data_IF_575761084778
#
_entry.id   IF_575761084778
#
_cell.length_a   1.000
_cell.length_b   1.000
_cell.length_c   1.000
_cell.angle_alpha   90.00
_cell.angle_beta   90.00
_cell.angle_gamma   90.00
#
_symmetry.space_group_name_H-M   'P 1'
#
loop_
_entity.id
_entity.type
_entity.pdbx_description
1 polymer ?
#
# COMPACT_ATOMS: atom_id res chain seq x y z
N UNK A 1 8.48 -0.94 26.98
CA UNK A 1 7.97 -1.98 25.96
C UNK A 1 7.53 -0.20 24.62
N UNK A 2 7.73 0.85 24.42
CA UNK A 2 7.33 1.68 24.00
C UNK A 2 8.12 1.93 23.02
N UNK A 3 9.31 1.55 22.40
CA UNK A 3 10.23 1.82 21.20
C UNK A 3 10.08 1.27 20.22
N UNK A 4 9.31 0.24 19.57
CA UNK A 4 9.33 -0.68 18.05
C UNK A 4 8.13 0.29 17.26
N UNK A 5 7.21 0.65 18.03
CA UNK A 5 5.98 1.13 17.09
C UNK A 5 6.52 2.80 16.07
N UNK A 6 8.12 2.87 16.34
CA UNK A 6 8.30 4.56 15.58
C UNK A 6 8.91 3.71 14.47
N UNK A 7 9.38 3.02 14.37
CA UNK A 7 9.98 2.59 12.59
C UNK A 7 9.26 2.33 11.98
N UNK A 8 7.60 1.94 11.76
CA UNK A 8 6.88 1.76 10.77
C UNK A 8 6.36 3.25 10.34
N UNK A 9 6.30 3.89 10.89
CA UNK A 9 5.89 5.15 10.89
C UNK A 9 7.11 6.36 9.84
N UNK A 10 8.20 5.71 10.71
CA UNK A 10 9.65 6.64 10.27
C UNK A 10 9.76 6.45 8.42
N UNK A 11 9.75 4.75 8.61
CA UNK A 11 9.91 4.29 6.88
C UNK A 11 9.33 4.81 5.37
N UNK A 12 8.07 6.05 5.40
CA UNK A 12 7.84 6.97 4.54
C UNK A 12 9.35 8.09 4.54
N UNK A 13 9.46 8.50 5.73
CA UNK A 13 10.42 9.35 5.72
C UNK A 13 12.13 9.40 5.73
N UNK A 14 11.89 7.48 5.69
CA UNK A 14 13.44 6.82 5.36
C UNK A 14 14.21 6.75 4.06
N UNK A 15 12.42 7.03 3.30
CA UNK A 15 12.69 6.16 2.06
C UNK A 15 13.19 7.63 1.43
N UNK A 16 13.56 8.49 1.88
CA UNK A 16 13.89 10.24 1.42
C UNK A 16 15.63 10.34 1.83
N UNK A 17 16.10 9.70 2.20
CA UNK A 17 17.52 10.70 3.30
C UNK A 17 18.91 9.42 3.05
N UNK A 18 18.44 8.72 2.38
CA UNK A 18 19.90 8.03 1.58
C UNK A 18 20.45 8.37 0.50
N UNK A 19 20.53 9.16 0.62
CA UNK A 19 21.78 9.66 -0.70
C UNK A 19 22.92 10.49 -0.05
N UNK A 20 23.73 10.08 1.06
CA UNK A 20 24.98 10.57 1.26
C UNK A 20 26.33 10.08 1.10
N UNK A 21 26.98 10.43 0.25
CA UNK A 21 28.66 9.57 -0.14
C UNK A 21 29.37 10.01 0.95
N UNK A 22 30.14 8.29 1.25
CA UNK A 22 31.01 8.48 1.88
C UNK A 22 32.53 7.83 0.78
N UNK A 23 32.94 8.18 0.64
CA UNK A 23 34.53 7.44 0.02
C UNK A 23 35.23 6.99 0.77
N UNK A 24 35.50 4.94 0.62
CA UNK A 24 36.42 4.80 1.07
C UNK A 24 37.05 4.14 0.33
N UNK A 25 38.32 4.03 0.13
CA UNK A 25 39.13 3.04 -0.93
C UNK A 25 39.44 1.72 -0.78
N UNK A 26 39.59 0.96 -1.38
CA UNK A 26 39.68 -0.30 -1.17
C UNK A 26 40.98 -0.74 -0.68
N UNK A 27 41.16 -1.78 0.04
CA UNK A 27 42.34 -2.69 0.39
C UNK A 27 42.80 -4.00 0.03
N UNK A 28 43.87 -4.41 -0.44
CA UNK A 28 44.01 -5.02 -1.56
C UNK A 28 44.21 -6.31 -0.51
N UNK A 29 43.94 -7.56 -0.94
CA UNK A 29 44.45 -8.98 -0.50
C UNK A 29 44.71 -9.77 -1.29
N UNK A 30 45.90 -10.46 -1.49
CA UNK A 30 46.52 -11.24 -1.70
C UNK A 30 45.51 -12.80 -2.79
N UNK A 31 46.05 -13.37 -3.86
CA UNK A 31 45.61 -14.36 -4.56
C UNK A 31 46.53 -15.69 -3.92
N UNK A 32 45.28 -16.81 -4.02
CA UNK A 32 45.88 -18.37 -3.46
C UNK A 32 45.24 -18.93 -4.54
N UNK A 33 45.67 -19.55 -5.48
CA UNK A 33 45.14 -20.72 -6.48
C UNK A 33 44.80 -21.49 -6.52
N UNK A 34 44.02 -22.55 -6.57
CA UNK A 34 43.92 -23.41 -7.11
C UNK A 34 42.93 -24.26 -7.89
N UNK A 35 43.60 -24.77 -8.75
CA UNK A 35 42.49 -25.28 -10.01
C UNK A 35 42.00 -26.79 -9.16
N UNK A 36 40.90 -26.87 -9.78
CA UNK A 36 39.91 -27.95 -9.80
C UNK A 36 38.97 -28.02 -11.24
N UNK A 37 39.42 -28.85 -12.04
CA UNK A 37 38.84 -29.42 -13.27
C UNK A 37 37.06 -29.64 -12.64
N UNK A 38 36.11 -28.89 -13.32
CA UNK A 38 34.88 -29.57 -13.42
C UNK A 38 34.33 -29.34 -14.48
N UNK A 39 33.59 -30.51 -15.07
CA UNK A 39 32.96 -30.61 -16.52
C UNK A 39 32.15 -30.31 -16.55
N UNK A 40 31.74 -29.07 -17.84
CA UNK A 40 30.68 -28.62 -18.24
C UNK A 40 29.53 -29.89 -18.50
N UNK A 41 28.80 -29.60 -18.01
CA UNK A 41 27.30 -30.21 -17.90
C UNK A 41 26.43 -29.47 -18.75
N UNK A 42 26.49 -28.87 -20.27
CA UNK A 42 25.14 -28.41 -21.32
C UNK A 42 24.19 -28.64 -20.85
N UNK A 43 23.35 -27.84 -19.57
CA UNK A 43 21.93 -27.39 -19.38
C UNK A 43 21.28 -26.97 -20.82
N UNK A 44 20.48 -27.57 -21.21
CA UNK A 44 19.48 -26.97 -21.79
C UNK A 44 18.83 -25.95 -21.56
N UNK A 45 18.37 -24.89 -21.86
CA UNK A 45 17.43 -23.97 -21.23
C UNK A 45 15.89 -24.22 -21.14
N UNK A 46 15.65 -24.52 -20.07
CA UNK A 46 13.83 -24.97 -19.53
C UNK A 46 13.49 -23.72 -20.26
N UNK A 47 12.55 -24.14 -21.33
CA UNK A 47 11.48 -23.97 -22.14
C UNK A 47 10.30 -22.33 -21.13
N UNK A 48 10.78 -21.41 -21.22
CA UNK A 48 9.79 -20.18 -20.07
C UNK A 48 8.51 -20.84 -20.33
N UNK A 49 7.72 -21.60 -19.38
CA UNK A 49 6.26 -21.34 -19.46
C UNK A 49 5.67 -19.49 -19.63
N UNK A 50 4.45 -20.22 -20.76
CA UNK A 50 3.97 -18.55 -20.61
C UNK A 50 3.51 -18.65 -19.09
N UNK A 51 3.20 -17.00 -18.33
CA UNK A 51 2.35 -16.97 -17.35
C UNK A 51 1.29 -17.45 -17.09
N UNK A 52 0.50 -18.57 -16.86
CA UNK A 52 -0.69 -18.70 -16.51
C UNK A 52 -1.37 -17.36 -16.31
N UNK A 53 -2.18 -17.37 -16.71
CA UNK A 53 -3.21 -16.31 -16.76
C UNK A 53 -4.41 -16.63 -15.86
N UNK A 54 -4.43 -15.92 -14.79
CA UNK A 54 -5.30 -16.41 -13.64
C UNK A 54 -6.81 -15.95 -14.15
N UNK A 55 -7.77 -17.66 -14.52
CA UNK A 55 -8.62 -17.40 -15.03
C UNK A 55 -9.95 -16.41 -13.96
N UNK A 56 -9.27 -16.01 -13.09
CA UNK A 56 -10.72 -14.81 -11.80
C UNK A 56 -9.72 -13.39 -12.01
N UNK A 57 -9.11 -13.23 -13.02
CA UNK A 57 -8.77 -11.66 -13.20
C UNK A 57 -9.88 -11.24 -13.97
N UNK A 58 -10.72 -10.33 -13.56
CA UNK A 58 -12.00 -9.58 -14.32
C UNK A 58 -11.25 -8.44 -14.92
N UNK A 59 -11.61 -7.94 -15.81
CA UNK A 59 -11.36 -7.28 -16.72
C UNK A 59 -11.04 -5.95 -16.25
N UNK A 60 -10.48 -4.67 -16.17
CA UNK A 60 -10.24 -3.43 -15.56
C UNK A 60 -11.59 -2.68 -15.88
N UNK A 61 -11.92 -2.63 -16.86
CA UNK A 61 -13.61 -1.96 -17.29
C UNK A 61 -14.61 -2.58 -16.60
N UNK A 62 -14.40 -3.66 -16.24
CA UNK A 62 -15.60 -4.56 -15.54
C UNK A 62 -15.66 -3.97 -14.06
N UNK A 63 -14.55 -3.66 -13.33
CA UNK A 63 -13.98 -3.63 -11.57
C UNK A 63 -14.62 -2.26 -11.26
N UNK A 64 -15.85 -2.15 -10.49
CA UNK A 64 -16.34 -1.17 -9.44
C UNK A 64 -14.88 -0.48 -9.19
N UNK A 65 -15.36 0.94 -9.46
CA UNK A 65 -14.78 2.01 -8.86
C UNK A 65 -14.81 1.86 -7.12
N UNK A 66 -15.98 1.54 -6.67
CA UNK A 66 -16.14 1.40 -5.59
C UNK A 66 -15.37 0.03 -4.73
N UNK A 67 -15.21 -0.82 -5.11
CA UNK A 67 -14.15 -1.97 -4.83
C UNK A 67 -12.85 -1.79 -4.52
N UNK A 68 -12.62 -0.48 -4.75
CA UNK A 68 -10.73 -0.15 -4.38
C UNK A 68 -11.03 0.86 -3.19
N UNK A 69 -11.94 1.47 -2.63
CA UNK A 69 -11.81 1.86 -1.81
C UNK A 69 -11.44 1.74 -0.45
N UNK A 70 -11.39 -0.02 -0.69
CA UNK A 70 -10.79 -0.76 0.72
C UNK A 70 -9.13 -1.09 0.90
N UNK A 71 -8.48 -0.73 -0.76
CA UNK A 71 -6.97 -1.37 -0.63
C UNK A 71 -6.64 0.13 0.56
N UNK A 72 -5.28 -0.54 0.70
CA UNK A 72 -4.26 -0.12 1.28
C UNK A 72 -3.30 0.80 0.56
N UNK A 73 -3.94 1.97 0.00
CA UNK A 73 -2.88 2.42 -0.57
C UNK A 73 -2.25 3.70 0.02
N UNK A 74 -0.19 2.84 0.44
CA UNK A 74 0.66 3.12 1.00
C UNK A 74 1.90 3.89 -0.10
N UNK A 75 1.20 3.69 -1.74
CA UNK A 75 2.10 4.44 -2.50
C UNK A 75 0.93 6.01 -3.29
N UNK A 76 1.46 7.08 -3.19
CA UNK A 76 1.12 7.99 -3.78
C UNK A 76 0.99 7.90 -5.04
N UNK A 77 0.70 6.96 -5.70
CA UNK A 77 0.39 7.17 -7.40
C UNK A 77 -0.85 6.06 -7.87
N UNK A 78 -2.04 7.31 -8.25
CA UNK A 78 -3.42 6.69 -8.78
C UNK A 78 -2.97 6.44 -10.64
N UNK A 79 -4.31 5.56 -11.15
CA UNK A 79 -4.82 5.63 -12.39
C UNK A 79 -5.77 6.39 -12.78
N UNK A 80 -6.19 6.74 -13.57
CA UNK A 80 -7.71 7.58 -13.97
C UNK A 80 -7.38 8.13 -15.34
N UNK A 81 -8.54 7.20 -15.89
CA UNK A 81 -8.72 7.78 -17.37
C UNK A 81 -7.40 7.89 -18.35
N UNK A 82 -6.62 6.77 -17.93
CA UNK A 82 -5.60 6.04 -19.02
C UNK A 82 -4.03 7.09 -18.26
N UNK A 83 -4.00 8.17 -17.61
CA UNK A 83 -3.50 8.66 -16.47
C UNK A 83 -2.74 8.38 -15.47
N UNK A 84 -1.43 8.80 -15.24
CA UNK A 84 -1.12 7.84 -14.28
C UNK A 84 -0.76 9.19 -13.16
N UNK A 85 -0.85 9.64 -11.53
CA UNK A 85 -0.81 10.52 -10.63
C UNK A 85 0.12 9.99 -9.92
N UNK A 86 1.01 10.84 -9.89
CA UNK A 86 2.18 10.35 -8.90
C UNK A 86 3.27 11.50 -8.68
N UNK A 87 3.87 11.13 -7.22
CA UNK A 87 5.55 11.60 -7.04
C UNK A 87 6.29 11.15 -7.66
N UNK A 88 7.43 12.05 -8.34
CA UNK A 88 7.70 11.47 -9.02
C UNK A 88 9.16 12.76 -8.61
N UNK A 89 10.48 11.69 -9.29
CA UNK A 89 11.69 12.46 -8.95
C UNK A 89 12.01 13.95 -9.53
N UNK A 90 12.09 14.93 -9.05
CA UNK A 90 12.27 16.42 -9.86
C UNK A 90 13.70 16.34 -10.66
N UNK A 91 13.83 17.05 -11.66
CA UNK A 91 15.25 16.95 -12.29
C UNK A 91 15.25 18.59 -11.87
N UNK A 92 16.59 18.01 -11.26
CA UNK A 92 17.63 18.92 -10.57
C UNK A 92 17.48 18.93 -9.43
N UNK A 93 18.57 18.56 -8.62
CA UNK A 93 18.98 19.55 -6.93
C UNK A 93 18.32 19.77 -5.93
N UNK A 94 16.95 19.41 -5.97
CA UNK A 94 15.88 19.40 -4.55
C UNK A 94 15.45 17.77 -3.92
N UNK A 95 15.35 17.36 -2.92
CA UNK A 95 15.38 16.55 -2.72
C UNK A 95 13.31 16.30 -2.75
N UNK A 96 12.73 16.95 -3.43
CA UNK A 96 11.44 16.91 -3.30
C UNK A 96 10.83 16.12 -4.54
N UNK A 97 9.78 15.02 -4.48
CA UNK A 97 8.85 14.56 -4.87
C UNK A 97 7.53 15.09 -5.25
N UNK A 98 7.89 16.07 -6.66
CA UNK A 98 6.64 16.65 -6.73
C UNK A 98 5.01 15.99 -7.56
N UNK A 99 4.09 16.61 -7.46
CA UNK A 99 3.18 16.03 -7.97
C UNK A 99 3.15 16.28 -9.75
N UNK A 100 3.08 14.98 -10.13
CA UNK A 100 2.93 15.01 -11.73
C UNK A 100 1.90 14.23 -12.52
N UNK A 101 1.73 13.90 -13.55
CA UNK A 101 0.98 13.40 -14.49
C UNK A 101 1.92 12.98 -15.87
N UNK A 102 1.89 11.62 -16.18
CA UNK A 102 1.93 11.49 -17.85
C UNK A 102 0.88 10.56 -17.91
N UNK A 103 0.93 9.84 -19.31
CA UNK A 103 0.28 9.25 -19.68
C UNK A 103 0.76 7.34 -19.31
N UNK A 104 0.04 6.65 -19.47
CA UNK A 104 0.39 5.50 -19.78
C UNK A 104 1.01 5.11 -20.31
N UNK A 105 1.28 4.92 -21.80
CA UNK A 105 1.94 5.11 -22.88
C UNK A 105 2.95 5.45 -23.37
N UNK A 106 3.11 7.14 -22.78
CA UNK A 106 4.19 7.89 -22.53
C UNK A 106 5.41 7.75 -21.40
N UNK A 107 6.28 8.57 -21.99
CA UNK A 107 7.67 8.40 -21.07
C UNK A 107 7.30 9.83 -19.97
N UNK A 108 7.02 10.93 -20.63
CA UNK A 108 7.36 12.01 -20.30
C UNK A 108 6.09 12.54 -19.19
N UNK A 109 6.79 12.99 -18.05
CA UNK A 109 6.12 13.83 -17.01
C UNK A 109 5.68 14.77 -17.25
N UNK A 110 3.91 15.52 -16.85
CA UNK A 110 4.04 16.64 -16.68
C UNK A 110 4.03 16.73 -15.58
N UNK A 111 4.02 18.14 -14.71
CA UNK A 111 4.06 18.43 -13.57
C UNK A 111 3.06 19.29 -13.37
N UNK A 112 2.24 18.82 -11.94
CA UNK A 112 0.73 19.18 -11.37
C UNK A 112 1.43 20.42 -10.57
N UNK A 113 1.52 19.82 -9.63
CA UNK A 113 2.05 20.77 -8.04
C UNK A 113 3.22 20.36 -7.96
N UNK A 114 4.15 21.94 -7.65
CA UNK A 114 5.84 21.41 -6.95
C UNK A 114 6.02 21.15 -5.43
N UNK A 115 4.95 20.35 -4.25
CA UNK A 115 4.46 20.13 -3.20
C UNK A 115 4.79 18.44 -3.64
N UNK A 116 5.10 18.00 -2.64
CA UNK A 116 5.39 16.36 -2.46
C UNK A 116 3.92 15.65 -1.85
N UNK A 117 3.78 14.63 -2.54
CA UNK A 117 2.26 14.14 -2.37
C UNK A 117 2.62 12.88 -1.14
N UNK A 118 1.76 12.66 0.05
CA UNK A 118 1.93 11.80 0.79
C UNK A 118 1.14 10.58 0.16
N UNK A 119 -0.26 10.83 -0.36
CA UNK A 119 -1.22 10.29 -1.16
C UNK A 119 -1.69 10.81 -1.92
N UNK A 120 -2.42 10.20 -2.86
CA UNK A 120 -3.10 10.27 -3.72
C UNK A 120 -4.63 9.40 -3.89
N UNK A 121 -5.93 10.55 -4.04
CA UNK A 121 -6.83 9.97 -4.26
C UNK A 121 -7.70 10.36 -5.84
N UNK A 122 -8.29 10.01 -6.63
CA UNK A 122 -9.13 10.39 -7.50
C UNK A 122 -10.61 9.99 -7.70
N UNK A 123 -10.98 10.99 -7.39
CA UNK A 123 -12.70 10.34 -7.69
C UNK A 123 -13.31 11.62 -8.60
N UNK A 124 -13.87 11.68 -9.64
CA UNK A 124 -14.56 12.08 -10.10
C UNK A 124 -13.95 12.58 -11.59
N UNK A 125 -13.68 14.32 -11.54
CA UNK A 125 -12.76 14.97 -11.76
C UNK A 125 -11.95 15.78 -11.39
N UNK A 126 -11.69 14.95 -10.20
CA UNK A 126 -10.92 15.96 -9.12
C UNK A 126 -9.50 14.62 -8.50
N UNK A 127 -9.10 15.40 -8.06
CA UNK A 127 -7.48 14.68 -7.40
C UNK A 127 -8.19 15.10 -5.95
N UNK A 128 -7.59 14.37 -5.05
CA UNK A 128 -7.82 14.30 -3.46
C UNK A 128 -6.12 13.85 -2.96
N UNK A 129 -5.61 15.55 -2.15
CA UNK A 129 -4.34 14.80 -2.13
C UNK A 129 -3.22 15.58 -0.93
N UNK A 130 -3.07 14.93 -0.55
CA UNK A 130 -2.04 14.92 0.74
C UNK A 130 -0.40 15.84 0.60
N UNK A 131 -0.17 16.75 0.96
CA UNK A 131 1.02 17.28 0.79
C UNK A 131 1.68 18.00 2.57
N UNK A 132 2.68 17.61 1.96
CA UNK A 132 3.97 17.75 3.31
C UNK A 132 3.85 19.21 3.31
N UNK A 133 3.38 20.04 4.84
CA UNK A 133 3.85 21.14 5.12
C UNK A 133 4.20 21.25 6.16
N UNK A 134 5.21 21.65 6.72
CA UNK A 134 5.56 22.00 7.84
C UNK A 134 5.43 20.34 8.92
N UNK A 135 6.45 19.44 8.13
CA UNK A 135 6.67 17.92 8.50
C UNK A 135 4.84 17.08 8.91
N UNK A 136 3.91 18.07 8.18
CA UNK A 136 2.57 17.12 8.37
C UNK A 136 1.63 17.14 7.10
N UNK A 137 1.23 16.07 7.06
CA UNK A 137 0.33 16.08 5.93
C UNK A 137 -1.18 16.48 6.02
N UNK A 138 -1.40 17.32 4.94
CA UNK A 138 -2.43 18.38 5.03
C UNK A 138 -3.12 17.95 3.86
N UNK A 139 -4.40 18.08 3.61
CA UNK A 139 -5.77 17.16 2.99
C UNK A 139 -5.76 18.87 1.81
N UNK A 140 -5.74 18.49 0.28
CA UNK A 140 -6.35 19.04 -0.76
C UNK A 140 -7.19 18.57 -1.58
N UNK A 141 -7.88 19.04 -2.11
CA UNK A 141 -8.73 19.08 -2.93
C UNK A 141 -7.78 19.98 -4.52
N UNK A 142 -8.03 19.51 -5.30
CA UNK A 142 -7.75 20.13 -7.18
C UNK A 142 -8.50 19.63 -8.24
N UNK A 143 -8.73 19.81 -9.23
CA UNK A 143 -9.09 19.50 -10.58
C UNK A 143 -7.86 18.32 -10.86
N UNK A 144 -7.98 17.68 -12.45
CA UNK A 144 -7.33 16.75 -12.59
C UNK A 144 -6.10 17.36 -13.44
N UNK A 145 -6.15 18.91 -13.54
CA UNK A 145 -5.15 20.00 -13.98
C UNK A 145 -4.01 20.16 -13.10
N UNK A 146 -4.79 19.74 -11.80
CA UNK A 146 -3.82 20.57 -10.88
C UNK A 146 -4.49 22.41 -10.18
N UNK A 147 -5.42 22.80 -11.24
CA UNK A 147 -6.11 24.01 -10.69
C UNK A 147 -7.04 23.77 -9.76
N UNK A 148 -7.69 25.37 -9.26
CA UNK A 148 -8.96 25.20 -8.28
C UNK A 148 -8.43 24.25 -6.80
N UNK A 149 -7.13 24.58 -6.59
CA UNK A 149 -6.41 24.33 -5.34
C UNK A 149 -7.07 24.89 -4.20
N UNK A 150 -7.93 23.88 -3.46
CA UNK A 150 -8.56 24.05 -2.30
C UNK A 150 -8.57 23.05 -1.15
N UNK A 151 -7.33 23.95 0.00
CA UNK A 151 -7.45 23.33 1.36
C UNK A 151 -8.44 22.75 1.91
N UNK A 152 -8.66 21.33 2.28
CA UNK A 152 -9.36 20.71 2.88
C UNK A 152 -9.17 20.26 4.08
N UNK A 153 -8.65 20.48 5.03
CA UNK A 153 -7.89 20.22 6.19
C UNK A 153 -6.35 20.52 6.53
N UNK A 154 -6.52 20.91 8.24
CA UNK A 154 -4.91 20.83 8.87
C UNK A 154 -4.82 19.80 9.36
N UNK A 155 -5.36 18.94 9.12
CA UNK A 155 -5.10 17.69 9.88
C UNK A 155 -3.67 16.77 9.74
N UNK A 156 -2.99 16.49 10.64
CA UNK A 156 -1.62 15.40 9.93
C UNK A 156 -2.18 14.23 9.41
N UNK A 157 -2.65 13.84 8.42
CA UNK A 157 -3.40 13.30 7.76
C UNK A 157 -2.56 11.92 7.29
N UNK A 158 -2.59 10.90 7.79
CA UNK A 158 -1.62 9.09 7.61
C UNK A 158 -2.25 9.01 6.31
N UNK A 159 -3.71 9.08 6.26
CA UNK A 159 -4.49 7.77 5.36
C UNK A 159 -5.66 8.86 4.54
N UNK A 160 -6.07 8.23 3.44
CA UNK A 160 -7.58 9.18 2.95
C UNK A 160 -8.47 7.75 2.82
N UNK A 161 -9.87 7.45 2.62
CA UNK A 161 -10.24 6.34 1.89
C UNK A 161 -11.54 7.41 1.52
N UNK A 162 -12.45 7.28 0.30
CA UNK A 162 -13.39 7.71 0.05
C UNK A 162 -14.50 7.11 -0.15
N UNK A 163 -15.55 7.19 0.54
CA UNK A 163 -16.88 6.10 0.63
C UNK A 163 -18.23 7.08 0.15
N UNK A 164 -18.57 6.67 -0.92
CA UNK A 164 -19.45 7.87 -1.59
C UNK A 164 -19.42 9.23 -1.68
N UNK A 165 -19.72 10.19 -1.10
CA UNK A 165 -19.48 11.30 -0.95
C UNK A 165 -18.79 11.76 0.51
N UNK A 166 -18.37 11.23 1.08
CA UNK A 166 -17.66 11.04 2.32
C UNK A 166 -16.27 10.98 2.13
N UNK A 167 -15.47 11.62 3.11
CA UNK A 167 -13.87 11.38 3.11
C UNK A 167 -13.96 11.12 4.57
N UNK A 168 -12.64 9.95 4.26
CA UNK A 168 -12.51 9.38 5.59
C UNK A 168 -10.95 9.59 5.88
N UNK A 169 -10.68 10.36 6.62
CA UNK A 169 -9.35 10.69 6.75
C UNK A 169 -8.56 10.05 8.36
N UNK A 170 -7.65 9.08 8.22
CA UNK A 170 -6.95 9.00 9.38
C UNK A 170 -5.88 10.08 9.47
N UNK A 171 -6.00 10.54 10.81
CA UNK A 171 -4.97 11.35 11.20
C UNK A 171 -4.03 11.26 12.39
N UNK A 172 -3.05 11.54 12.77
CA UNK A 172 -2.01 11.68 14.02
C UNK A 172 -2.85 12.72 14.83
N UNK A 173 -2.93 12.40 16.21
CA UNK A 173 -2.94 13.38 17.27
C UNK A 173 -1.80 14.01 17.87
N UNK A 174 -2.23 15.15 18.64
CA UNK A 174 -1.28 16.30 18.50
C UNK A 174 -0.04 15.78 19.45
N UNK A 175 0.12 14.36 19.99
CA UNK A 175 1.16 13.80 20.63
C UNK A 175 1.73 12.50 19.85
N UNK A 176 1.20 12.36 18.62
CA UNK A 176 1.76 11.47 17.91
C UNK A 176 1.82 10.36 18.09
N UNK A 177 1.03 9.63 19.32
CA UNK A 177 0.77 8.88 20.33
C UNK A 177 -0.18 7.37 19.17
N UNK A 178 -1.08 8.27 18.49
CA UNK A 178 -2.44 7.96 18.02
C UNK A 178 -2.93 8.51 17.21
N UNK A 179 -3.54 7.67 15.97
CA UNK A 179 -4.60 8.48 14.72
C UNK A 179 -5.86 8.00 15.43
N UNK A 180 -6.58 9.03 14.99
CA UNK A 180 -8.16 8.94 15.02
C UNK A 180 -8.84 9.41 13.72
N UNK A 181 -9.70 8.82 13.20
CA UNK A 181 -10.65 9.21 12.06
C UNK A 181 -11.54 10.14 12.53
N UNK A 182 -11.46 10.93 11.24
CA UNK A 182 -12.38 11.88 11.15
C UNK A 182 -13.10 12.00 9.54
N UNK A 183 -14.24 12.58 9.57
CA UNK A 183 -14.99 13.22 8.26
C UNK A 183 -15.46 13.78 7.65
N UNK A 184 -15.45 14.01 6.49
CA UNK A 184 -15.96 15.47 6.18
C UNK A 184 -16.49 14.75 5.01
N UNK A 185 -17.41 16.25 3.95
CA UNK A 185 -17.94 15.81 2.95
C UNK A 185 -16.64 15.89 1.69
N UNK A 186 -16.91 15.88 0.49
CA UNK A 186 -16.46 16.49 -0.83
C UNK A 186 -15.21 17.48 -0.33
N UNK A 187 -16.17 18.37 -0.45
CA UNK A 187 -15.98 20.05 -0.11
C UNK A 187 -15.04 19.98 1.20
N UNK A 188 -14.71 18.92 2.40
CA UNK A 188 -14.07 19.52 3.35
C UNK A 188 -14.82 20.01 4.49
N UNK A 189 -16.30 20.45 4.30
CA UNK A 189 -17.22 20.38 4.88
C UNK A 189 -17.93 19.49 5.82
N UNK A 190 -18.42 20.01 7.37
CA UNK A 190 -18.86 19.29 8.16
C UNK A 190 -17.76 18.56 8.75
N UNK A 191 -16.24 18.89 8.70
CA UNK A 191 -15.46 17.73 9.24
C UNK A 191 -15.58 17.26 11.01
N UNK A 192 -15.52 16.16 11.17
CA UNK A 192 -15.97 15.81 12.55
C UNK A 192 -14.76 14.20 12.76
N UNK A 193 -14.49 14.32 14.12
CA UNK A 193 -14.46 12.85 14.49
C UNK A 193 -15.24 11.43 14.59
N UNK A 194 -15.17 10.95 13.86
CA UNK A 194 -16.06 10.03 13.68
C UNK A 194 -16.82 9.33 14.85
N UNK A 195 -15.56 8.89 15.49
CA UNK A 195 -15.46 8.17 17.05
C UNK A 195 -14.05 8.39 18.10
N UNK A 196 -13.84 8.19 18.85
CA UNK A 196 -12.96 8.56 20.31
C UNK A 196 -12.18 7.33 20.39
N UNK A 197 -12.40 6.45 19.35
CA UNK A 197 -10.97 5.43 19.33
C UNK A 197 -9.93 5.50 18.80
N UNK A 198 -9.05 5.32 19.33
CA UNK A 198 -7.61 5.00 17.85
C UNK A 198 -7.54 4.34 16.80
N UNK A 199 -7.46 4.80 15.28
CA UNK A 199 -7.48 3.89 14.67
C UNK A 199 -5.83 3.83 13.54
N UNK A 200 -5.59 2.70 13.65
CA UNK A 200 -4.42 2.36 12.62
C UNK A 200 -4.91 2.46 11.21
N UNK A 201 -4.36 3.17 10.49
CA UNK A 201 -4.01 3.01 8.85
C UNK A 201 -4.05 1.61 8.11
N UNK A 202 -4.10 0.91 7.20
CA UNK A 202 -5.46 1.04 6.35
C UNK A 202 -6.86 0.83 7.24
N UNK A 203 -8.12 1.29 7.06
CA UNK A 203 -9.44 1.46 7.79
C UNK A 203 -10.06 0.91 6.91
N UNK A 204 -11.51 0.33 6.55
CA UNK A 204 -12.50 -0.02 5.46
C UNK A 204 -13.97 0.30 6.00
N UNK A 205 -14.13 1.21 5.39
CA UNK A 205 -15.39 1.83 5.55
C UNK A 205 -15.98 1.03 4.48
N UNK A 206 -17.82 0.76 5.08
CA UNK A 206 -18.83 -0.01 4.54
C UNK A 206 -20.10 0.47 4.80
N UNK A 207 -20.49 1.73 4.19
CA UNK A 207 -22.06 2.39 4.58
C UNK A 207 -21.65 3.47 5.92
N UNK A 208 -22.44 2.90 6.93
CA UNK A 208 -22.18 2.98 8.26
C UNK A 208 -21.60 2.15 9.29
N UNK A 209 -20.95 0.85 8.52
CA UNK A 209 -19.75 0.15 9.12
C UNK A 209 -18.49 0.33 8.71
N UNK A 210 -17.75 0.52 10.08
CA UNK A 210 -16.28 0.86 9.43
C UNK A 210 -15.25 -0.18 10.20
N UNK A 211 -14.22 -0.99 9.28
CA UNK A 211 -13.70 -2.24 10.01
C UNK A 211 -12.15 -1.49 10.05
N UNK A 212 -11.73 -1.50 11.40
CA UNK A 212 -10.41 -0.87 11.68
C UNK A 212 -9.59 -1.41 12.75
N UNK A 213 -8.46 -1.04 12.73
CA UNK A 213 -7.33 -2.00 14.05
C UNK A 213 -7.45 -0.74 14.95
N UNK A 214 -7.79 -1.16 16.46
CA UNK A 214 -7.67 -0.37 17.39
C UNK A 214 -6.24 -0.34 17.82
N UNK A 215 -5.66 0.44 17.86
CA UNK A 215 -4.27 0.52 18.23
C UNK A 215 -4.04 0.62 19.68
N UNK A 216 -5.09 0.72 20.75
CA UNK A 216 -5.06 0.74 22.10
C UNK A 216 -5.33 -0.82 22.80
N UNK A 217 -6.66 -1.22 22.01
CA UNK A 217 -7.18 -2.70 22.54
C UNK A 217 -6.05 -3.74 21.75
N UNK A 218 -4.55 -3.87 22.04
CA UNK A 218 -4.01 -5.19 21.69
C UNK A 218 -3.70 -4.78 19.92
N UNK A 219 -3.90 -3.77 19.45
CA UNK A 219 -3.70 -3.97 18.25
C UNK A 219 -4.95 -5.12 17.13
N UNK A 220 -6.17 -5.07 17.49
CA UNK A 220 -7.68 -5.96 17.10
C UNK A 220 -8.26 -5.28 16.10
N UNK A 221 -9.02 -6.18 15.17
CA UNK A 221 -9.50 -5.56 14.43
C UNK A 221 -10.86 -5.30 15.26
N UNK A 222 -11.64 -4.49 14.52
CA UNK A 222 -13.01 -3.73 15.60
C UNK A 222 -13.99 -3.73 14.48
N UNK A 223 -15.15 -3.91 14.45
CA UNK A 223 -16.71 -3.57 13.74
C UNK A 223 -17.15 -2.07 14.51
N UNK A 224 -16.64 -1.41 13.70
CA UNK A 224 -17.74 -0.19 14.44
C UNK A 224 -19.08 0.32 13.28
N UNK A 225 -20.54 0.24 14.26
CA UNK A 225 -21.75 0.62 13.36
C UNK A 225 -22.05 1.93 14.47
N UNK A 226 -22.02 3.12 12.99
CA UNK A 226 -21.81 4.52 13.28
C UNK A 226 -23.19 4.80 13.31
N UNK A 227 -24.25 3.79 13.02
CA UNK A 227 -25.80 4.23 13.30
C UNK A 227 -26.03 3.51 14.36
N UNK A 228 -25.88 2.48 14.66
CA UNK A 228 -26.80 1.29 15.81
C UNK A 228 -25.65 2.22 17.31
N UNK A 229 -24.20 2.99 17.20
CA UNK A 229 -23.62 3.41 18.18
C UNK A 229 -22.82 2.22 18.82
N UNK A 230 -22.55 1.18 18.28
CA UNK A 230 -22.03 0.07 18.48
C UNK A 230 -20.33 -0.48 18.09
N UNK A 231 -19.48 -0.92 18.86
CA UNK A 231 -18.42 -1.19 18.52
C UNK A 231 -17.97 -2.59 19.36
N UNK A 232 -17.33 -3.69 18.24
CA UNK A 232 -17.41 -4.85 18.52
C UNK A 232 -16.06 -5.26 18.53
N UNK A 233 -15.19 -5.88 19.22
CA UNK A 233 -14.05 -6.72 19.18
C UNK A 233 -13.94 -7.70 17.90
N UNK A 234 -13.78 -8.15 16.65
CA UNK A 234 -13.71 -9.08 16.18
C UNK A 234 -12.76 -10.04 15.75
N UNK A 235 -11.55 -9.59 15.56
CA UNK A 235 -10.41 -10.29 16.10
C UNK A 235 -9.69 -10.69 16.89
N UNK A 236 -8.55 -11.78 16.89
CA UNK A 236 -7.47 -11.80 17.93
C UNK A 236 -6.70 -10.58 17.96
N UNK A 237 -5.61 -10.45 18.76
CA UNK A 237 -4.77 -9.92 19.13
C UNK A 237 -3.47 -9.34 17.60
N UNK A 238 -3.02 -8.22 17.11
CA UNK A 238 -2.02 -8.29 16.77
C UNK A 238 -2.39 -8.54 14.78
N UNK A 239 -3.70 -8.24 14.84
CA UNK A 239 -4.50 -7.91 13.43
C UNK A 239 -4.06 -7.10 12.39
N UNK A 240 -4.26 -6.89 11.35
CA UNK A 240 -3.79 -5.48 10.42
C UNK A 240 -4.70 -5.56 9.50
N UNK A 241 -4.84 -4.88 8.73
CA UNK A 241 -4.83 -4.10 7.50
C UNK A 241 -6.42 -4.92 7.35
N UNK A 242 -7.23 -4.24 7.89
CA UNK A 242 -8.72 -5.55 7.59
C UNK A 242 -9.07 -4.93 5.85
N UNK A 243 -9.68 -5.77 5.58
CA UNK A 243 -10.37 -5.37 3.86
C UNK A 243 -11.62 -6.16 3.87
N UNK A 244 -12.64 -5.71 3.94
CA UNK A 244 -14.16 -6.11 3.50
C UNK A 244 -14.63 -6.51 2.45
N UNK A 245 -14.93 -7.33 2.15
CA UNK A 245 -15.71 -7.58 0.60
C UNK A 245 -16.75 -7.28 0.15
N UNK A 246 -17.70 -6.30 1.08
CA UNK A 246 -18.96 -5.67 1.10
C UNK A 246 -20.01 -6.64 0.51
N UNK A 247 -20.01 -8.16 1.38
CA UNK A 247 -20.73 -8.81 1.69
C UNK A 247 -20.89 -9.66 2.99
N UNK A 248 -19.89 -10.60 3.62
CA UNK A 248 -19.86 -10.93 5.05
C UNK A 248 -18.37 -11.59 4.88
N UNK A 249 -17.68 -11.06 4.46
CA UNK A 249 -15.80 -11.53 4.27
C UNK A 249 -14.73 -10.32 4.95
N UNK A 250 -14.02 -10.68 6.00
CA UNK A 250 -13.38 -10.07 6.24
C UNK A 250 -11.71 -10.39 5.91
N UNK A 251 -11.27 -10.21 5.27
CA UNK A 251 -9.80 -10.38 5.06
C UNK A 251 -8.46 -9.72 6.09
N UNK A 252 -7.48 -10.20 6.76
CA UNK A 252 -6.61 -9.46 7.60
C UNK A 252 -5.27 -9.87 7.24
N UNK A 253 -4.14 -9.74 7.94
CA UNK A 253 -2.72 -10.23 8.23
C UNK A 253 -3.21 -10.43 9.78
N UNK A 254 -2.81 -11.55 10.71
CA UNK A 254 -2.30 -12.04 11.85
C UNK A 254 -1.12 -11.76 12.24
N UNK A 255 -0.54 -11.27 12.69
CA UNK A 255 0.70 -10.92 13.38
C UNK A 255 1.53 -12.36 14.01
N UNK A 256 2.26 -12.97 13.33
CA UNK A 256 2.85 -13.99 14.23
C UNK A 256 3.68 -14.03 15.05
N UNK A 257 4.67 -12.52 15.66
CA UNK A 257 5.16 -11.63 16.29
C UNK A 257 6.20 -12.21 16.37
N UNK A 258 6.41 -12.43 14.98
CA UNK A 258 7.67 -12.67 14.57
C UNK A 258 8.82 -11.92 13.46
N UNK A 259 9.81 -11.82 13.07
CA UNK A 259 10.14 -11.28 11.75
C UNK A 259 11.10 -11.81 10.82
N UNK A 260 11.07 -11.20 9.93
CA UNK A 260 11.61 -12.05 8.81
C UNK A 260 12.45 -10.97 7.72
N UNK A 261 14.09 -10.84 7.57
CA UNK A 261 14.47 -9.99 7.15
C UNK A 261 14.11 -8.27 7.01
N UNK A 262 13.81 -8.55 9.10
CA UNK A 262 13.41 -6.62 9.50
C UNK A 262 11.84 -6.24 9.09
N UNK A 263 11.14 -7.70 8.63
CA UNK A 263 9.66 -7.35 8.26
C UNK A 263 9.33 -8.32 9.16
N UNK A 264 7.67 -7.45 9.58
CA UNK A 264 6.86 -8.56 10.65
C UNK A 264 6.41 -9.52 9.39
N UNK A 265 6.18 -11.02 10.35
CA UNK A 265 5.78 -12.30 9.53
C UNK A 265 4.08 -12.32 10.38
N UNK A 266 3.94 -12.87 9.53
CA UNK A 266 2.22 -12.91 9.20
C UNK A 266 1.36 -13.96 8.95
N UNK A 267 0.34 -14.20 8.90
CA UNK A 267 -0.68 -15.20 8.47
C UNK A 267 -1.93 -14.28 7.63
N UNK A 268 -2.11 -14.45 6.47
CA UNK A 268 -2.89 -14.02 5.91
C UNK A 268 -4.50 -14.50 6.10
N UNK A 269 -5.67 -14.01 6.83
CA UNK A 269 -6.99 -14.63 7.40
C UNK A 269 -8.07 -14.39 6.37
N UNK A 270 -8.72 -15.15 6.34
CA UNK A 270 -10.35 -15.03 5.58
C UNK A 270 -11.07 -15.39 7.40
N UNK A 271 -12.36 -14.33 7.57
CA UNK A 271 -13.17 -14.81 8.69
C UNK A 271 -14.51 -14.35 7.84
N UNK A 272 -15.20 -15.09 8.48
CA UNK A 272 -16.85 -15.21 8.02
C UNK A 272 -17.16 -13.94 8.81
N UNK A 273 -18.19 -13.02 8.65
CA UNK A 273 -19.13 -11.90 9.98
C UNK A 273 -19.87 -12.65 10.55
N UNK A 274 -20.64 -13.02 9.71
CA UNK A 274 -21.82 -13.71 10.34
C UNK A 274 -21.79 -14.97 11.62
N UNK A 275 -20.80 -16.01 11.08
CA UNK A 275 -20.50 -17.42 11.84
C UNK A 275 -19.38 -16.93 12.49
N UNK A 276 -18.33 -16.01 12.77
CA UNK A 276 -16.70 -15.66 13.16
C UNK A 276 -15.99 -16.78 12.65
N UNK A 277 -16.08 -17.73 12.03
CA UNK A 277 -15.15 -18.73 11.22
C UNK A 277 -14.01 -17.94 10.58
N UNK A 278 -12.69 -18.49 10.84
CA UNK A 278 -11.67 -18.37 10.35
C UNK A 278 -10.97 -19.05 9.90
N UNK A 279 -10.02 -18.93 9.06
CA UNK A 279 -9.28 -19.69 8.13
C UNK A 279 -7.92 -19.44 7.86
N UNK A 280 -6.65 -19.68 7.59
CA UNK A 280 -5.12 -19.10 7.19
C UNK A 280 -5.47 -19.16 5.63
N UNK A 281 -5.47 -18.45 5.10
CA UNK A 281 -4.81 -18.92 3.17
C UNK A 281 -3.76 -18.75 2.93
N UNK A 282 -2.85 -18.12 3.83
CA UNK A 282 -1.22 -18.45 3.48
C UNK A 282 -0.75 -18.05 4.66
N UNK A 283 0.06 -18.38 4.85
CA UNK A 283 1.51 -18.07 6.03
C UNK A 283 2.86 -18.10 5.71
N UNK A 284 3.47 -16.84 6.18
CA UNK A 284 4.63 -15.86 5.59
C UNK A 284 4.25 -14.57 4.61
N UNK A 285 3.43 -13.81 4.85
CA UNK A 285 3.45 -12.85 4.52
C UNK A 285 3.76 -11.43 4.94
N UNK A 286 3.85 -10.52 4.58
CA UNK A 286 4.04 -8.95 5.12
C UNK A 286 3.29 -8.73 5.81
N UNK A 287 3.14 -7.85 7.24
CA UNK A 287 2.05 -7.21 7.84
C UNK A 287 2.10 -5.43 7.15
N UNK A 288 2.46 -5.45 6.50
CA UNK A 288 2.99 -4.21 5.52
C UNK A 288 1.94 -3.82 4.56
N UNK A 289 1.41 -4.98 3.86
CA UNK A 289 0.63 -4.70 2.89
C UNK A 289 -0.30 -5.97 2.16
N UNK A 290 -1.52 -5.38 2.50
CA UNK A 290 -2.76 -6.40 1.76
C UNK A 290 -3.37 -5.41 0.60
N UNK A 291 -3.75 -6.30 -0.31
CA UNK A 291 -4.46 -5.51 -1.01
C UNK A 291 -5.71 -6.30 -1.64
N UNK A 292 -7.04 -6.21 -2.13
CA UNK A 292 -7.99 -6.68 -2.42
C UNK A 292 -8.79 -6.38 -4.12
N UNK A 293 -9.34 -7.17 -5.08
CA UNK A 293 -9.68 -6.75 -6.01
C UNK A 293 -10.43 -7.90 -6.29
N UNK A 294 -11.41 -8.04 -6.49
CA UNK A 294 -12.47 -8.54 -6.42
C UNK A 294 -12.35 -10.13 -6.89
N UNK A 295 -12.25 -10.86 -5.51
CA UNK A 295 -11.83 -12.04 -5.13
C UNK A 295 -10.40 -12.76 -5.48
N UNK A 296 -9.68 -11.65 -5.58
CA UNK A 296 -7.90 -12.04 -5.58
C UNK A 296 -7.13 -11.09 -4.77
N UNK A 297 -6.39 -11.52 -3.87
CA UNK A 297 -5.89 -10.16 -2.80
C UNK A 297 -4.17 -10.67 -3.27
N UNK A 298 -3.45 -9.78 -3.01
CA UNK A 298 -2.37 -9.10 -3.16
C UNK A 298 -1.36 -9.17 -2.06
N UNK A 299 -0.39 -9.94 -2.27
CA UNK A 299 0.50 -9.37 -0.77
C UNK A 299 1.78 -9.47 -0.81
N UNK A 300 2.68 -9.18 -0.04
CA UNK A 300 4.25 -9.32 0.33
C UNK A 300 4.44 -10.82 0.27
N UNK A 301 4.90 -12.14 -0.46
CA UNK A 301 5.60 -13.45 0.26
C UNK A 301 6.96 -13.17 0.75
N UNK A 302 7.06 -13.36 2.11
CA UNK A 302 8.30 -13.90 2.80
C UNK A 302 9.06 -14.44 2.49
N UNK A 303 8.34 -15.80 2.33
CA UNK A 303 8.71 -17.28 1.90
C UNK A 303 9.49 -16.93 0.62
N UNK A 304 9.34 -16.35 0.06
CA UNK A 304 10.08 -15.99 -1.41
C UNK A 304 10.96 -14.70 -1.82
N UNK A 305 11.80 -13.75 -0.93
CA UNK A 305 12.43 -13.09 -1.25
C UNK A 305 11.54 -11.45 -1.07
N UNK A 306 10.21 -11.76 -0.59
CA UNK A 306 9.13 -10.57 -0.04
C UNK A 306 9.21 -10.03 -1.94
N UNK A 307 8.75 -11.77 -2.69
CA UNK A 307 8.32 -10.94 -3.92
C UNK A 307 6.45 -10.41 -4.00
N UNK A 308 6.26 -10.07 -5.23
CA UNK A 308 4.65 -9.87 -4.90
C UNK A 308 4.38 -11.06 -5.34
N UNK A 309 2.96 -11.39 -4.85
CA UNK A 309 2.30 -12.15 -5.00
C UNK A 309 1.12 -11.97 -5.05
N UNK A 310 0.06 -13.27 -5.90
CA UNK A 310 -1.46 -13.03 -5.71
C UNK A 310 -2.59 -14.29 -5.08
N UNK A 311 -3.33 -14.30 -4.63
CA UNK A 311 -3.99 -15.76 -4.45
C UNK A 311 -5.51 -15.54 -4.24
N UNK A 312 -6.40 -16.39 -4.62
CA UNK A 312 -7.80 -16.29 -4.87
C UNK A 312 -8.19 -16.66 -2.97
N UNK A 313 -9.28 -15.81 -2.79
CA UNK A 313 -10.20 -15.68 -1.45
C UNK A 313 -10.50 -16.92 -1.39
N UNK A 314 -10.66 -18.42 -2.08
CA UNK A 314 -10.39 -19.51 -1.68
C UNK A 314 -9.43 -20.24 -1.20
N UNK A 315 -7.89 -19.05 -1.26
CA UNK A 315 -7.08 -19.92 -0.93
C UNK A 315 -6.03 -20.64 -1.91
N UNK A 316 -6.60 -20.99 -2.73
CA UNK A 316 -6.11 -21.32 -4.52
C UNK A 316 -5.91 -20.41 -5.33
N UNK A 317 -5.25 -21.41 -6.45
CA UNK A 317 -4.57 -19.96 -7.13
C UNK A 317 -3.64 -19.33 -7.13
N UNK A 318 -2.57 -19.66 -6.24
CA UNK A 318 -1.12 -18.44 -5.87
C UNK A 318 -0.61 -18.17 -6.92
N UNK A 319 -0.27 -17.02 -7.47
CA UNK A 319 0.64 -16.69 -8.71
C UNK A 319 1.81 -15.70 -8.11
N UNK A 320 2.85 -15.75 -8.78
CA UNK A 320 3.76 -14.83 -8.50
C UNK A 320 3.47 -13.56 -9.66
N UNK A 321 3.17 -12.16 -9.07
CA UNK A 321 2.92 -11.01 -9.77
C UNK A 321 4.25 -10.23 -10.34
N UNK A 322 5.07 -10.41 -9.45
CA UNK A 322 6.45 -9.47 -9.83
C UNK A 322 7.29 -10.10 -9.40
N UNK A 323 8.48 -10.29 -10.09
CA UNK A 323 10.09 -11.26 -10.09
C UNK A 323 10.89 -10.21 -8.99
N UNK A 324 10.16 -8.71 -8.95
CA UNK A 324 11.80 -8.15 -8.11
C UNK A 324 11.20 -8.87 -6.53
N UNK A 325 12.51 -8.51 -5.91
CA UNK A 325 12.37 -8.62 -4.39
C UNK A 325 12.44 -7.61 -3.76
N UNK A 326 11.82 -7.83 -2.21
CA UNK A 326 11.75 -6.38 -1.06
C UNK A 326 10.90 -5.46 -1.69
N UNK A 327 9.27 -6.38 -2.70
CA UNK A 327 8.47 -5.72 -2.81
C UNK A 327 7.29 -5.72 -1.19
N UNK A 328 7.45 -4.63 -0.64
CA UNK A 328 6.90 -4.03 0.86
C UNK A 328 5.90 -3.43 0.53
N UNK A 329 6.20 -2.30 -0.18
CA UNK A 329 4.79 -1.20 -0.42
C UNK A 329 4.13 -1.40 -1.84
N UNK A 330 3.06 -1.84 -1.73
CA UNK A 330 2.56 -1.26 -3.24
C UNK A 330 1.10 -1.22 -3.05
N UNK A 331 0.54 -0.74 -4.18
CA UNK A 331 -1.16 -0.18 -4.03
C UNK A 331 -1.84 -0.81 -5.84
N UNK A 332 -3.26 -1.12 -5.04
CA UNK A 332 -4.07 -0.95 -6.38
C UNK A 332 -4.84 0.62 -6.81
N UNK A 333 -4.78 0.87 -8.00
CA UNK A 333 -5.35 2.09 -9.00
C UNK A 333 -5.95 1.32 -10.37
N UNK A 334 -6.87 1.49 -10.15
CA UNK A 334 -7.63 1.20 -11.49
C UNK A 334 -7.52 -0.82 -11.70
N UNK A 335 -7.01 -0.42 -12.90
CA UNK A 335 -6.55 -1.94 -13.40
C UNK A 335 -5.07 -2.43 -13.17
N UNK A 336 -4.30 -1.51 -12.45
CA UNK A 336 -2.96 -1.39 -12.72
C UNK A 336 -2.52 -1.95 -10.78
N UNK A 337 -1.30 -2.54 -10.51
CA UNK A 337 -0.64 -2.67 -9.51
C UNK A 337 0.98 -1.43 -9.61
N UNK A 338 0.39 -1.19 -8.62
CA UNK A 338 1.96 -0.19 -8.36
C UNK A 338 2.86 -0.06 -7.35
N UNK A 339 4.41 -0.81 -7.54
CA UNK A 339 4.87 -1.21 -6.17
C UNK A 339 6.50 -0.43 -6.19
N UNK A 340 7.01 -0.55 -5.43
CA UNK A 340 8.48 -0.41 -5.19
C UNK A 340 9.28 -1.81 -5.33
N UNK A 341 10.52 -2.13 -5.23
CA UNK A 341 11.41 -2.81 -5.62
C UNK A 341 12.50 -2.01 -4.68
N UNK A 342 12.71 -3.20 -3.33
CA UNK A 342 13.57 -2.32 -2.39
C UNK A 342 15.50 -3.78 -2.76
N UNK A 343 16.99 -3.50 -2.52
CA UNK A 343 17.31 -3.94 -2.08
C UNK A 343 17.84 -5.03 -1.03
N UNK A 344 18.52 -5.73 -0.67
CA UNK A 344 18.71 -6.16 0.47
C UNK A 344 19.22 -5.01 1.58
N UNK A 345 19.43 -3.77 1.42
CA UNK A 345 19.51 -2.81 2.40
C UNK A 345 18.70 -2.32 2.85
N UNK A 346 17.20 -2.18 1.79
CA UNK A 346 16.53 -1.29 2.02
C UNK A 346 16.37 0.14 1.08
N UNK A 347 17.24 -0.15 0.24
CA UNK A 347 17.44 1.06 -0.74
C UNK A 347 16.38 0.89 -2.09
N UNK A 348 15.59 1.70 -2.84
CA UNK A 348 14.65 1.86 -3.60
C UNK A 348 15.65 1.47 -4.84
N UNK A 349 15.27 0.25 -5.52
CA UNK A 349 15.62 0.27 -6.83
C UNK A 349 14.91 0.73 -8.00
N UNK A 350 13.40 0.94 -7.81
CA UNK A 350 12.58 1.58 -8.58
C UNK A 350 11.00 1.45 -8.46
N UNK A 351 9.70 2.10 -8.81
CA UNK A 351 8.66 2.17 -8.28
C UNK A 351 8.51 1.56 -10.05
N UNK A 352 7.53 0.61 -10.22
CA UNK A 352 7.00 -0.17 -10.98
C UNK A 352 5.76 0.19 -11.19
N UNK A 353 5.00 -0.37 -12.46
CA UNK A 353 3.27 -0.44 -12.51
C UNK A 353 3.63 -1.66 -13.60
N UNK A 354 2.37 -2.04 -13.01
CA UNK A 354 1.97 -3.67 -13.70
C UNK A 354 0.46 -3.78 -14.00
N UNK A 355 0.37 -4.47 -14.81
CA UNK A 355 -1.51 -5.20 -15.06
C UNK A 355 -1.54 -5.86 -13.83
N UNK A 356 -2.85 -6.55 -13.73
CA UNK A 356 -2.98 -7.08 -12.17
C UNK A 356 -2.66 -8.40 -12.40
N UNK A 357 -2.16 -9.19 -13.18
CA UNK A 357 -1.40 -10.21 -13.69
C UNK A 357 -0.20 -10.44 -14.03
N UNK A 358 0.34 -9.21 -13.42
CA UNK A 358 1.56 -8.76 -13.62
C UNK A 358 2.42 -8.89 -14.93
N UNK A 359 1.71 -8.91 -15.92
CA UNK A 359 1.88 -8.72 -17.50
C UNK A 359 2.03 -7.07 -17.62
N UNK A 360 2.88 -6.75 -18.71
CA UNK A 360 2.92 -5.39 -19.05
C UNK A 360 3.38 -4.41 -17.94
N UNK A 361 4.99 -5.10 -16.95
CA UNK A 361 5.51 -4.39 -15.88
C UNK A 361 6.38 -3.31 -17.01
N UNK A 362 6.24 -2.01 -16.21
CA UNK A 362 6.70 -0.54 -16.53
C UNK A 362 7.76 -0.35 -15.92
N UNK A 363 9.13 0.41 -16.03
CA UNK A 363 9.08 1.64 -15.10
C UNK A 363 8.35 2.43 -14.90
N UNK A 364 8.33 3.20 -13.58
CA UNK A 364 7.51 4.26 -13.42
C UNK A 364 8.95 5.50 -12.87
N UNK A 365 9.83 4.96 -11.88
CA UNK A 365 11.02 5.51 -11.78
C UNK A 365 12.20 4.80 -11.27
#
# INVERSE_FOLDING_TARGET
>A
MTYKKRLLAGLFSALIFCSGCSNQKPAEQDTADTNTDNAVVEQTPAKSEEPKINPNVIPADQIPLEMQKNNNNRLPFEIHNGWIYGAIHGNGSSVTFPLAKRRLEETEWTYINGQEPCYIRVKDEYLYVGFVENDKCALYKMNLSGDNVKKITNLDARGLQICGDTLYIAADDADYKYQYLYSCNLEGENLKKVFDKPVYYPFTPDGNIIYYQDDADGETIHKCDLAAGTDERISSEYAYAPIFDGKDTLYYIHNSQSTRNGVDDGDLVVRTISTGEEKVLYSGVSTVGLQYVQGTLYFSNLNDGDRLYSISTTGENISLIADDTGVHIFNVSGDRLFFTSQDENGGVLGVYCTNLDGSNKILIE
#
